data_IF_706715970439
#
_entry.id   IF_706715970439
#
_cell.length_a   1.000
_cell.length_b   1.000
_cell.length_c   1.000
_cell.angle_alpha   90.00
_cell.angle_beta   90.00
_cell.angle_gamma   90.00
#
_symmetry.space_group_name_H-M   'P 1'
#
loop_
_entity.id
_entity.type
_entity.pdbx_description
1 polymer ?
#
# COMPACT_ATOMS: atom_id res chain seq x y z
N UNK A 1 -8.94 -5.50 -19.88
CA UNK A 1 -7.55 -5.82 -19.77
C UNK A 1 -6.97 -5.05 -18.39
N UNK A 2 -5.93 -5.89 -17.53
CA UNK A 2 -6.27 -5.23 -16.07
C UNK A 2 -5.24 -4.00 -16.26
N UNK A 3 -4.75 -3.36 -15.72
CA UNK A 3 -4.25 -2.06 -15.49
C UNK A 3 -3.63 -1.94 -14.44
N UNK A 4 -1.95 -1.87 -14.63
CA UNK A 4 -1.34 -1.04 -13.42
C UNK A 4 -1.74 0.41 -12.64
N UNK A 5 -1.75 -0.72 -10.97
CA UNK A 5 -1.57 1.09 -10.36
C UNK A 5 -0.52 1.71 -10.03
N UNK A 6 -0.51 3.12 -10.61
CA UNK A 6 0.51 4.08 -10.11
C UNK A 6 0.13 4.59 -9.37
N UNK A 7 1.28 4.99 -7.71
CA UNK A 7 0.77 6.03 -7.03
C UNK A 7 1.95 7.02 -7.37
N UNK A 8 0.82 8.22 -7.51
CA UNK A 8 1.80 9.83 -8.21
C UNK A 8 1.90 10.09 -7.04
N UNK A 9 1.09 10.26 -5.85
CA UNK A 9 1.48 10.81 -4.54
C UNK A 9 1.12 10.28 -3.74
N UNK A 10 1.95 10.32 -2.49
CA UNK A 10 1.84 9.92 -1.54
C UNK A 10 2.07 10.74 -0.08
N UNK A 11 0.25 11.04 0.10
CA UNK A 11 0.12 12.22 1.20
C UNK A 11 0.17 11.46 3.05
N UNK A 12 1.48 11.83 3.39
CA UNK A 12 1.28 11.26 5.19
C UNK A 12 0.78 11.76 5.89
N UNK A 13 -0.80 11.95 6.25
CA UNK A 13 -1.19 13.00 7.43
C UNK A 13 -1.11 12.60 8.69
N UNK A 14 -0.07 11.67 8.92
CA UNK A 14 0.32 10.85 10.51
C UNK A 14 1.16 12.24 10.95
N UNK A 15 1.08 11.89 12.14
CA UNK A 15 2.18 12.43 12.94
C UNK A 15 3.87 11.81 13.19
N UNK A 16 3.37 10.64 12.36
CA UNK A 16 5.14 9.83 12.27
C UNK A 16 5.82 9.69 10.79
N UNK A 17 7.07 9.58 10.60
CA UNK A 17 7.75 9.19 9.38
C UNK A 17 7.11 8.11 8.76
N UNK A 18 6.54 8.27 7.65
CA UNK A 18 6.09 7.24 6.76
C UNK A 18 7.46 6.61 5.62
N UNK A 19 7.48 5.30 6.34
CA UNK A 19 8.81 4.48 5.40
C UNK A 19 8.02 3.81 4.50
N UNK A 20 8.66 3.83 3.28
CA UNK A 20 7.72 2.74 2.00
C UNK A 20 9.23 2.20 1.42
N UNK A 21 8.82 0.96 1.26
CA UNK A 21 9.73 0.05 1.01
C UNK A 21 9.11 -1.28 -0.30
N UNK A 22 9.77 -1.11 -1.37
CA UNK A 22 9.12 -1.85 -2.24
C UNK A 22 9.42 -3.27 -2.47
N UNK A 23 9.05 -4.06 -2.77
CA UNK A 23 9.43 -5.90 -2.28
C UNK A 23 9.80 -6.36 -3.58
N UNK A 24 9.46 -5.65 -4.64
CA UNK A 24 10.20 -6.18 -6.00
C UNK A 24 11.57 -5.33 -6.07
N UNK A 25 11.53 -4.25 -5.58
CA UNK A 25 13.06 -3.69 -5.63
C UNK A 25 13.67 -3.07 -4.58
N UNK A 26 14.18 -3.67 -3.40
CA UNK A 26 14.39 -3.25 -2.23
C UNK A 26 15.23 -1.85 -2.28
N UNK A 27 15.74 -1.84 -2.77
CA UNK A 27 16.42 -0.46 -3.19
C UNK A 27 15.98 0.80 -3.55
N UNK A 28 14.33 -0.07 -3.69
CA UNK A 28 13.65 1.58 -4.24
C UNK A 28 12.83 1.80 -2.70
N UNK A 29 13.49 2.23 -1.58
CA UNK A 29 13.17 2.83 -0.49
C UNK A 29 12.66 4.38 -0.49
N UNK A 30 11.68 5.14 0.04
CA UNK A 30 11.62 6.61 0.21
C UNK A 30 10.67 6.73 1.77
N UNK A 31 10.62 7.58 2.20
CA UNK A 31 10.50 8.20 3.47
C UNK A 31 9.85 9.48 2.84
N UNK A 32 8.75 9.91 3.74
CA UNK A 32 7.38 10.82 3.73
C UNK A 32 7.41 11.01 5.37
N UNK A 33 7.97 12.35 5.24
CA UNK A 33 7.92 13.19 6.81
C UNK A 33 6.80 13.50 7.18
N UNK A 34 6.25 13.13 8.71
CA UNK A 34 4.89 13.67 9.20
C UNK A 34 4.31 14.59 8.08
N UNK A 35 2.87 14.78 7.81
CA UNK A 35 2.62 15.97 7.46
C UNK A 35 2.68 16.50 5.86
N UNK A 36 3.75 15.49 5.93
CA UNK A 36 4.31 15.64 4.02
C UNK A 36 3.82 14.50 2.78
N UNK A 37 3.99 15.29 1.73
CA UNK A 37 3.60 14.39 0.44
C UNK A 37 4.97 14.35 -0.28
N UNK A 38 4.92 12.97 -0.88
CA UNK A 38 6.03 12.81 -1.92
C UNK A 38 4.89 12.82 -3.28
N UNK A 39 6.05 13.07 -4.27
CA UNK A 39 4.98 12.88 -5.83
C UNK A 39 6.48 12.29 -6.13
N UNK A 40 6.12 11.57 -7.20
CA UNK A 40 6.82 10.83 -7.96
C UNK A 40 6.25 9.70 -9.20
N UNK A 41 6.54 8.12 -8.86
CA UNK A 41 5.82 7.13 -10.02
C UNK A 41 5.95 5.98 -9.42
N UNK A 42 5.43 5.49 -8.35
CA UNK A 42 5.75 3.95 -7.54
C UNK A 42 4.31 3.04 -8.30
N UNK A 43 4.96 2.20 -8.84
CA UNK A 43 4.00 0.68 -8.88
C UNK A 43 3.48 0.42 -7.89
N UNK A 44 2.14 0.28 -7.81
CA UNK A 44 1.26 -1.06 -7.06
C UNK A 44 2.26 -2.54 -7.50
N UNK A 45 2.31 -3.42 -6.88
CA UNK A 45 2.91 -4.94 -7.13
C UNK A 45 1.49 -5.57 -7.15
N UNK A 46 1.39 -6.42 -8.48
CA UNK A 46 0.75 -7.64 -8.56
C UNK A 46 0.96 -8.85 -7.72
N UNK A 47 -0.07 -9.53 -7.07
CA UNK A 47 -0.26 -10.45 -5.80
C UNK A 47 -1.30 -11.03 -6.48
N UNK A 48 -1.22 -12.25 -7.01
CA UNK A 48 -1.95 -13.33 -7.71
C UNK A 48 -2.31 -14.17 -6.30
N UNK A 49 -0.69 -14.73 -5.65
CA UNK A 49 -0.93 -15.72 -4.91
C UNK A 49 0.24 -15.53 -3.99
N UNK A 50 0.27 -16.50 -2.78
CA UNK A 50 1.50 -16.46 -1.21
C UNK A 50 2.83 -16.64 -2.04
N UNK A 51 3.39 -17.30 -2.71
CA UNK A 51 4.50 -17.06 -3.92
C UNK A 51 5.34 -15.55 -3.93
N UNK A 52 4.27 -14.46 -3.99
CA UNK A 52 4.47 -13.29 -4.74
C UNK A 52 4.28 -12.13 -3.32
N UNK A 53 4.06 -12.78 -2.40
CA UNK A 53 4.10 -12.23 -0.91
C UNK A 53 5.59 -10.70 -0.48
N UNK A 54 6.26 -11.61 -1.29
CA UNK A 54 7.67 -10.53 -1.24
C UNK A 54 7.83 -9.49 -1.81
N UNK A 55 6.64 -8.98 -2.84
CA UNK A 55 6.37 -8.23 -3.66
C UNK A 55 6.15 -6.75 -3.27
N UNK A 56 4.96 -7.30 -2.20
CA UNK A 56 3.87 -6.30 -1.94
C UNK A 56 4.71 -5.21 -1.44
N UNK A 57 4.29 -3.67 -1.75
CA UNK A 57 5.11 -2.91 -0.84
C UNK A 57 4.82 -2.61 0.53
N UNK A 58 5.78 -2.23 1.42
CA UNK A 58 5.66 -2.33 2.98
C UNK A 58 5.93 -1.30 3.50
N UNK A 59 4.80 -0.36 3.95
CA UNK A 59 4.15 0.88 4.76
C UNK A 59 4.84 1.00 6.24
N UNK A 60 5.65 1.44 6.52
CA UNK A 60 6.23 1.08 8.24
C UNK A 60 6.23 2.15 9.08
N UNK A 61 4.98 2.54 10.33
CA UNK A 61 4.88 3.95 10.51
C UNK A 61 4.46 3.57 11.96
N UNK A 62 4.27 4.22 12.81
CA UNK A 62 3.89 4.22 14.21
C UNK A 62 5.61 5.30 15.22
N UNK A 63 5.19 5.49 16.32
CA UNK A 63 6.24 5.79 17.11
C UNK A 63 7.29 5.01 16.81
N UNK A 64 7.55 3.70 17.49
CA UNK A 64 8.95 2.99 16.77
C UNK A 64 9.30 2.70 15.44
N UNK A 65 8.22 2.49 14.53
CA UNK A 65 8.78 1.93 13.26
C UNK A 65 7.86 0.56 13.14
N UNK A 66 6.88 0.22 14.03
CA UNK A 66 6.51 -0.84 14.67
C UNK A 66 5.21 -1.34 13.93
N UNK A 67 4.64 -0.46 13.28
CA UNK A 67 3.42 -0.88 12.80
C UNK A 67 3.56 -1.28 11.31
N UNK A 68 3.37 -2.28 10.30
CA UNK A 68 3.61 -2.64 9.18
C UNK A 68 2.28 -2.67 8.07
N UNK A 69 2.15 -2.22 7.72
CA UNK A 69 1.19 -2.13 6.34
C UNK A 69 1.74 -2.67 4.94
N UNK A 70 0.89 -4.05 4.38
CA UNK A 70 1.65 -4.03 3.09
C UNK A 70 0.19 -4.09 2.48
N UNK A 71 0.64 -3.26 1.20
CA UNK A 71 -0.06 -2.91 0.32
C UNK A 71 0.29 -3.68 -1.53
N UNK A 72 -0.80 -4.21 -2.13
CA UNK A 72 -0.67 -4.83 -3.30
C UNK A 72 -1.66 -4.43 -4.21
N UNK A 73 -1.77 -4.81 -5.48
CA UNK A 73 -3.05 -4.88 -5.92
C UNK A 73 -2.98 -6.55 -6.56
N UNK A 74 -4.55 -7.26 -6.18
CA UNK A 74 -4.73 -8.05 -6.29
C UNK A 74 -5.70 -8.14 -7.82
N UNK A 75 -4.70 -8.94 -8.57
CA UNK A 75 -5.27 -9.57 -9.84
C UNK A 75 -6.46 -10.93 -9.87
N UNK A 76 -6.92 -11.50 -8.28
CA UNK A 76 -7.47 -12.42 -8.92
C UNK A 76 -8.73 -12.88 -8.09
N UNK A 77 -8.40 -12.04 -6.70
CA UNK A 77 -9.53 -12.12 -6.15
C UNK A 77 -10.42 -10.94 -5.90
N UNK A 78 -11.34 -10.25 -6.52
CA UNK A 78 -11.97 -10.92 -7.58
C UNK A 78 -11.19 -10.66 -9.27
N UNK A 79 -11.44 -12.00 -9.85
CA UNK A 79 -10.50 -11.49 -10.49
C UNK A 79 -10.51 -10.77 -12.09
N UNK A 80 -9.99 -9.82 -12.38
CA UNK A 80 -9.97 -8.63 -12.77
C UNK A 80 -10.40 -7.54 -12.65
N UNK A 81 -10.55 -7.72 -11.67
CA UNK A 81 -10.64 -5.96 -11.09
C UNK A 81 -10.08 -5.27 -9.73
N UNK A 82 -8.80 -5.45 -9.93
CA UNK A 82 -7.33 -4.79 -10.11
C UNK A 82 -7.46 -4.09 -8.94
N UNK A 83 -7.85 -4.49 -7.84
CA UNK A 83 -8.57 -3.69 -6.39
C UNK A 83 -7.09 -3.73 -5.88
N UNK A 84 -6.86 -2.30 -5.07
CA UNK A 84 -5.72 -2.28 -4.40
C UNK A 84 -6.30 -2.64 -3.17
N UNK A 85 -5.27 -3.64 -2.82
CA UNK A 85 -5.75 -3.81 -1.09
C UNK A 85 -4.50 -4.18 -0.27
N UNK A 86 -5.04 -4.26 1.19
CA UNK A 86 -3.91 -3.95 2.36
C UNK A 86 -4.17 -4.69 3.28
N UNK A 87 -2.89 -5.06 4.36
CA UNK A 87 -3.40 -6.03 5.72
C UNK A 87 -2.08 -5.61 6.42
N UNK A 88 -2.65 -5.27 7.88
CA UNK A 88 -1.60 -5.18 9.15
C UNK A 88 -1.40 -5.90 9.37
N UNK A 89 -0.16 -6.29 9.64
CA UNK A 89 0.28 -7.64 9.88
C UNK A 89 2.23 -7.34 10.05
N UNK A 90 2.59 -8.14 11.14
CA UNK A 90 4.33 -8.60 11.11
C UNK A 90 4.67 -8.69 9.64
N UNK A 91 4.05 -9.76 9.02
CA UNK A 91 4.56 -10.22 7.54
C UNK A 91 3.55 -10.23 6.59
N UNK A 92 3.60 -10.24 5.33
CA UNK A 92 2.74 -10.02 4.15
C UNK A 92 2.27 -11.53 3.84
N UNK A 93 0.56 -11.88 3.93
CA UNK A 93 -0.25 -12.77 3.73
C UNK A 93 -0.83 -12.57 2.74
N UNK A 94 -1.05 -13.19 1.42
CA UNK A 94 -1.94 -12.90 0.89
C UNK A 94 -3.84 -13.42 0.92
N UNK A 95 -3.39 -14.66 1.02
CA UNK A 95 -4.89 -15.44 1.46
C UNK A 95 -5.35 -14.95 2.74
N UNK A 96 -4.95 -14.32 3.98
CA UNK A 96 -5.06 -13.70 5.02
C UNK A 96 -6.45 -13.73 5.21
N UNK A 97 -7.22 -13.79 6.17
CA UNK A 97 -8.80 -12.69 6.19
C UNK A 97 -8.88 -11.41 6.53
N UNK A 98 -8.18 -11.25 6.85
CA UNK A 98 -8.09 -9.85 7.63
C UNK A 98 -7.32 -8.83 5.99
N UNK A 99 -6.93 -9.55 4.89
CA UNK A 99 -6.75 -8.63 4.06
C UNK A 99 -7.67 -8.23 3.58
N UNK A 100 -7.82 -6.99 3.52
CA UNK A 100 -8.88 -6.00 3.35
C UNK A 100 -8.85 -4.98 1.68
N UNK A 101 -9.74 -4.44 0.93
CA UNK A 101 -9.63 -3.65 -0.01
C UNK A 101 -9.32 -1.84 0.22
N UNK A 102 -8.34 -1.27 0.06
CA UNK A 102 -8.27 -0.04 0.73
C UNK A 102 -9.72 0.75 -0.26
N UNK A 103 -10.08 1.74 0.83
CA UNK A 103 -11.01 2.49 0.53
C UNK A 103 -10.81 3.26 -0.47
N UNK A 104 -12.07 4.10 -1.25
CA UNK A 104 -11.92 4.39 -1.92
C UNK A 104 -11.64 4.43 -3.98
N UNK A 105 -10.79 5.03 -4.37
CA UNK A 105 -10.77 4.65 -5.71
C UNK A 105 -9.71 3.77 -6.09
N UNK A 106 -9.98 2.71 -5.36
CA UNK A 106 -9.06 1.10 -5.70
C UNK A 106 -8.84 0.50 -6.69
N UNK A 107 -9.50 0.21 -7.77
CA UNK A 107 -10.00 -0.21 -9.17
C UNK A 107 -9.49 0.26 -10.17
N UNK A 108 -9.45 -0.25 -11.28
CA UNK A 108 -9.58 -0.01 -12.53
C UNK A 108 -7.84 0.46 -13.08
N UNK A 109 -6.96 0.11 -11.99
CA UNK A 109 -5.72 0.68 -12.60
C UNK A 109 -5.54 2.36 -12.24
N UNK A 110 -4.11 2.58 -13.11
CA UNK A 110 -3.80 4.14 -13.50
C UNK A 110 -3.34 4.46 -12.78
N UNK A 111 -3.15 6.08 -12.91
CA UNK A 111 -2.65 7.35 -12.05
C UNK A 111 -3.31 7.10 -10.78
N UNK A 112 -2.95 6.56 -9.39
CA UNK A 112 -3.87 6.77 -7.76
C UNK A 112 -2.90 7.94 -6.63
N UNK A 113 -3.78 8.54 -5.86
CA UNK A 113 -3.28 9.04 -5.16
C UNK A 113 -3.49 8.62 -3.53
N UNK A 114 -2.10 7.70 -3.14
CA UNK A 114 -2.01 7.01 -1.73
C UNK A 114 -2.11 8.52 -0.32
N UNK A 115 -3.02 8.45 0.50
CA UNK A 115 -3.46 9.26 1.29
C UNK A 115 -3.32 8.30 2.81
N UNK A 116 -2.32 8.30 3.35
CA UNK A 116 -2.57 7.70 5.35
C UNK A 116 -2.48 8.71 5.84
N UNK A 117 -3.77 7.94 6.91
CA UNK A 117 -4.37 8.72 7.98
C UNK A 117 -4.31 8.38 9.53
N UNK A 118 -3.98 8.76 10.52
CA UNK A 118 -4.33 8.31 11.73
C UNK A 118 -5.38 8.77 12.13
N UNK A 119 -6.62 7.61 12.49
CA UNK A 119 -8.16 7.55 12.81
C UNK A 119 -7.93 6.71 13.94
N UNK A 120 -8.44 7.27 14.92
CA UNK A 120 -8.82 6.20 16.47
C UNK A 120 -6.94 5.61 16.61
N UNK A 121 -6.65 6.36 16.20
CA UNK A 121 -5.25 4.96 16.50
C UNK A 121 -5.01 3.92 15.55
N UNK A 122 -5.95 3.72 14.51
CA UNK A 122 -5.27 3.23 13.69
C UNK A 122 -4.93 3.69 12.26
N UNK A 123 -3.90 3.19 11.35
CA UNK A 123 -3.57 3.91 10.63
C UNK A 123 -4.69 3.62 9.54
N UNK A 124 -4.75 4.47 8.60
CA UNK A 124 -5.88 4.13 7.49
C UNK A 124 -5.48 4.48 5.80
N UNK A 125 -5.52 3.89 5.00
CA UNK A 125 -5.17 3.67 3.73
C UNK A 125 -6.84 4.43 2.91
N UNK A 126 -6.76 5.06 1.76
CA UNK A 126 -6.89 5.67 1.29
C UNK A 126 -6.86 5.96 -0.24
N UNK A 127 -7.27 5.37 -0.99
CA UNK A 127 -6.70 5.89 -2.56
C UNK A 127 -8.07 7.27 -3.29
N UNK A 128 -7.23 7.98 -3.88
CA UNK A 128 -7.93 8.99 -4.36
C UNK A 128 -7.46 9.22 -5.58
#
# INVERSE_FOLDING_TARGET
MANVTYLRSIANNTPYTLTLIDGENRSNSLAVGAQHVWNGSLAIPWIGRSTENHKALRLILGPSADTNIWLFQDYWQPAHMDAVKCITASSMEYTSEEVIEVTGDNRGGGNKNLIVNLVNRHFMLYMA
#
